data_IF_056656499870
#
_entry.id   IF_056656499870
#
_cell.length_a   1.000
_cell.length_b   1.000
_cell.length_c   1.000
_cell.angle_alpha   90.00
_cell.angle_beta   90.00
_cell.angle_gamma   90.00
#
_symmetry.space_group_name_H-M   'P 1'
#
loop_
_entity.id
_entity.type
_entity.pdbx_description
1 polymer ?
#
# COMPACT_ATOMS: atom_id res chain seq x y z
N UNK A 1 -12.26 -4.53 16.50
CA UNK A 1 -11.30 -4.61 17.68
C UNK A 1 -10.09 -5.07 17.57
N UNK A 2 -8.95 -4.23 16.92
CA UNK A 2 -7.86 -5.31 17.17
C UNK A 2 -7.07 -5.54 18.19
N UNK A 3 -7.25 -6.30 19.24
CA UNK A 3 -7.22 -6.91 20.49
C UNK A 3 -5.58 -6.69 20.55
N UNK A 4 -5.28 -5.17 21.49
CA UNK A 4 -3.65 -5.15 21.61
C UNK A 4 -3.29 -6.02 23.07
N UNK A 5 -2.15 -6.62 22.50
CA UNK A 5 -1.67 -7.44 23.41
C UNK A 5 0.27 -6.83 23.84
N UNK A 6 0.48 -6.48 25.03
CA UNK A 6 1.82 -5.75 24.73
C UNK A 6 2.74 -7.03 25.07
N UNK A 7 3.46 -7.00 24.50
CA UNK A 7 4.86 -7.75 24.69
C UNK A 7 5.95 -7.00 26.14
N UNK A 8 6.07 -7.62 27.21
CA UNK A 8 7.30 -7.22 27.60
C UNK A 8 8.76 -7.04 27.31
N UNK A 9 9.65 -6.31 26.84
CA UNK A 9 10.52 -5.82 26.82
C UNK A 9 11.53 -6.31 27.56
N UNK A 10 12.05 -7.47 28.12
CA UNK A 10 13.28 -8.21 28.80
C UNK A 10 14.51 -7.01 28.05
N UNK A 11 14.85 -6.13 28.87
CA UNK A 11 16.27 -5.71 28.80
C UNK A 11 17.22 -7.24 29.08
N UNK A 12 17.88 -7.06 28.08
CA UNK A 12 19.60 -8.12 28.17
C UNK A 12 20.42 -6.87 28.41
N UNK A 13 21.31 -6.94 29.45
CA UNK A 13 22.47 -6.22 30.12
C UNK A 13 23.43 -6.70 28.38
N UNK A 14 24.30 -6.18 28.33
CA UNK A 14 25.60 -6.22 27.53
C UNK A 14 26.80 -5.69 28.77
N UNK A 15 28.09 -6.49 28.89
CA UNK A 15 29.19 -5.55 29.97
C UNK A 15 29.89 -5.33 29.12
N UNK A 16 30.60 -4.26 29.32
CA UNK A 16 31.52 -3.68 28.73
C UNK A 16 32.70 -3.20 29.79
N UNK A 17 33.95 -3.68 29.72
CA UNK A 17 35.32 -3.15 30.55
C UNK A 17 35.73 -1.84 29.49
N UNK A 18 35.69 -0.92 30.47
CA UNK A 18 36.68 0.29 29.52
C UNK A 18 38.39 -0.06 30.12
N UNK A 19 39.04 0.51 29.01
CA UNK A 19 39.82 0.89 28.89
C UNK A 19 40.45 2.02 28.09
N UNK A 20 41.20 3.29 28.53
CA UNK A 20 41.93 4.14 27.98
C UNK A 20 42.96 4.10 27.43
N UNK A 21 43.06 4.53 25.85
CA UNK A 21 44.47 4.78 25.47
C UNK A 21 44.89 6.12 24.68
N UNK A 22 45.89 6.74 25.05
CA UNK A 22 45.94 7.84 24.45
C UNK A 22 46.45 8.43 23.01
N UNK A 23 46.30 9.43 22.58
CA UNK A 23 47.27 10.44 21.54
C UNK A 23 48.00 9.70 20.92
N UNK A 24 47.92 9.84 18.85
CA UNK A 24 48.04 10.89 18.44
C UNK A 24 48.10 10.84 16.99
N UNK A 25 48.28 11.74 16.22
CA UNK A 25 48.66 11.65 14.83
C UNK A 25 47.76 11.82 13.48
N UNK A 26 47.98 12.84 12.92
CA UNK A 26 46.99 13.25 11.40
C UNK A 26 46.24 12.97 10.74
N UNK A 27 45.64 14.21 10.95
CA UNK A 27 44.46 14.59 9.93
C UNK A 27 44.73 14.49 8.50
N UNK A 28 44.13 13.29 7.69
CA UNK A 28 44.80 13.09 6.34
C UNK A 28 43.23 13.45 6.24
N UNK A 29 42.72 14.43 5.47
CA UNK A 29 41.34 14.45 4.38
C UNK A 29 41.85 13.79 3.21
N UNK A 30 40.92 12.39 3.18
CA UNK A 30 40.68 11.76 2.00
C UNK A 30 39.34 11.93 1.70
N UNK A 31 39.36 13.12 0.56
CA UNK A 31 38.51 13.28 -0.45
C UNK A 31 37.93 12.15 -1.37
N UNK A 32 36.61 11.64 -1.15
CA UNK A 32 35.92 10.39 -1.68
C UNK A 32 35.14 11.19 -2.94
N UNK A 33 35.85 10.88 -3.74
CA UNK A 33 35.46 11.15 -5.29
C UNK A 33 34.32 10.23 -5.24
N UNK A 34 33.16 10.68 -5.99
CA UNK A 34 31.62 9.92 -6.18
C UNK A 34 31.83 9.88 -7.75
N UNK A 35 31.59 8.36 -8.43
CA UNK A 35 31.54 8.70 -9.76
C UNK A 35 30.03 8.92 -10.02
N UNK A 36 29.96 10.16 -10.77
CA UNK A 36 29.05 10.90 -11.78
C UNK A 36 28.52 9.74 -12.71
N UNK A 37 27.64 9.04 -12.56
CA UNK A 37 26.84 8.19 -13.75
C UNK A 37 25.99 9.12 -14.65
N UNK A 38 27.04 9.81 -15.87
CA UNK A 38 26.33 10.58 -17.10
C UNK A 38 25.56 9.34 -17.73
N UNK A 39 24.73 9.13 -17.54
CA UNK A 39 23.57 8.75 -19.16
C UNK A 39 23.15 9.54 -19.91
N UNK A 40 23.75 9.18 -20.77
CA UNK A 40 23.52 10.15 -22.26
C UNK A 40 22.42 9.46 -22.94
N UNK A 41 21.41 9.78 -22.69
CA UNK A 41 20.26 9.44 -23.56
C UNK A 41 20.37 9.86 -25.42
N UNK A 42 20.68 9.29 -25.83
CA UNK A 42 20.29 9.03 -27.56
C UNK A 42 19.17 8.46 -27.84
N UNK A 43 18.47 9.61 -28.08
CA UNK A 43 16.84 9.74 -29.09
C UNK A 43 17.17 8.65 -30.43
N UNK A 44 16.90 7.72 -30.38
CA UNK A 44 16.14 7.34 -31.92
C UNK A 44 14.87 7.25 -31.71
N UNK A 45 14.38 8.13 -32.85
CA UNK A 45 13.24 7.93 -33.23
C UNK A 45 12.53 6.97 -34.28
N UNK A 46 11.72 5.93 -34.23
CA UNK A 46 11.37 4.75 -35.33
C UNK A 46 10.14 4.50 -34.71
N UNK A 47 9.61 5.68 -36.08
CA UNK A 47 8.15 5.69 -35.76
C UNK A 47 7.21 4.48 -36.94
N UNK A 48 6.73 3.35 -35.95
CA UNK A 48 5.72 2.65 -36.38
C UNK A 48 4.01 2.69 -36.67
N UNK A 49 3.68 3.10 -37.81
CA UNK A 49 2.37 3.44 -38.37
C UNK A 49 1.65 1.61 -37.76
N UNK A 50 1.04 1.98 -37.00
CA UNK A 50 0.11 1.02 -36.66
C UNK A 50 -1.83 1.05 -37.28
N UNK A 51 -1.76 0.53 -38.43
CA UNK A 51 -3.03 0.58 -39.18
C UNK A 51 -3.98 -0.36 -38.61
N UNK A 52 -5.14 0.36 -38.81
CA UNK A 52 -6.41 -0.60 -38.06
C UNK A 52 -6.73 -2.10 -38.15
N UNK A 53 -7.16 -2.76 -36.99
CA UNK A 53 -8.10 -3.72 -36.44
C UNK A 53 -8.81 -4.15 -36.17
N UNK A 54 -9.84 -4.69 -35.68
CA UNK A 54 -11.73 -4.98 -35.66
C UNK A 54 -11.23 -5.65 -34.20
N UNK A 55 -11.75 -5.32 -33.14
CA UNK A 55 -12.15 -5.95 -32.04
C UNK A 55 -11.69 -7.63 -32.14
N UNK A 56 -10.46 -7.58 -31.48
CA UNK A 56 -10.60 -9.38 -30.91
C UNK A 56 -10.93 -9.00 -28.75
N UNK A 57 -12.36 -9.40 -28.63
CA UNK A 57 -12.26 -9.94 -27.31
C UNK A 57 -11.27 -10.30 -26.39
N UNK A 58 -10.30 -10.14 -25.22
CA UNK A 58 -9.87 -10.87 -24.91
C UNK A 58 -10.15 -11.38 -24.04
N UNK A 59 -10.06 -13.00 -24.18
CA UNK A 59 -10.39 -14.01 -22.95
C UNK A 59 -9.65 -13.55 -21.84
N UNK A 60 -10.12 -13.63 -20.57
CA UNK A 60 -9.80 -12.96 -19.77
C UNK A 60 -9.01 -14.60 -18.97
N UNK A 61 -7.63 -14.09 -19.15
CA UNK A 61 -7.07 -15.08 -18.36
C UNK A 61 -7.09 -15.66 -17.25
N UNK A 62 -7.48 -16.92 -16.97
CA UNK A 62 -8.63 -17.52 -15.80
C UNK A 62 -7.35 -18.26 -14.63
N UNK A 63 -5.89 -17.72 -14.47
CA UNK A 63 -4.87 -17.57 -13.88
C UNK A 63 -4.97 -16.76 -12.70
N UNK A 64 -4.28 -16.74 -11.66
CA UNK A 64 -4.13 -15.67 -10.61
C UNK A 64 -2.68 -14.89 -10.77
N UNK A 65 -2.74 -14.49 -11.63
CA UNK A 65 -1.91 -13.62 -12.48
C UNK A 65 -2.22 -12.06 -12.06
N UNK A 66 -0.88 -11.39 -12.77
CA UNK A 66 -1.64 -9.68 -12.43
C UNK A 66 -2.11 -9.46 -13.91
N UNK A 67 -3.57 -8.70 -13.55
CA UNK A 67 -4.15 -8.39 -14.93
C UNK A 67 -4.09 -7.91 -15.97
N UNK A 68 -2.79 -6.94 -15.59
CA UNK A 68 -2.58 -5.81 -16.89
C UNK A 68 -0.58 -6.22 -16.69
N UNK A 69 0.02 -5.95 -18.28
CA UNK A 69 1.50 -6.26 -17.54
C UNK A 69 2.31 -4.66 -17.55
N UNK A 70 1.12 -4.37 -17.04
CA UNK A 70 1.84 -2.00 -17.38
C UNK A 70 2.93 -2.08 -15.63
N UNK A 71 4.15 -1.74 -15.88
CA UNK A 71 5.26 -2.17 -15.40
C UNK A 71 5.06 -0.69 -13.89
N UNK A 72 3.89 0.10 -14.11
CA UNK A 72 3.92 1.13 -13.51
C UNK A 72 4.81 1.36 -12.04
N UNK A 73 3.97 0.08 -11.11
CA UNK A 73 4.34 0.20 -9.92
C UNK A 73 6.05 -0.46 -9.70
N UNK A 74 6.65 -1.22 -10.97
CA UNK A 74 7.58 -2.02 -10.62
C UNK A 74 8.48 -0.87 -10.85
N UNK A 75 8.39 0.32 -11.70
CA UNK A 75 8.77 1.14 -12.14
C UNK A 75 9.11 2.40 -11.23
N UNK A 76 8.04 2.56 -10.24
CA UNK A 76 8.29 2.77 -8.50
C UNK A 76 9.25 3.00 -8.21
N UNK A 77 9.26 1.32 -7.55
CA UNK A 77 9.93 0.32 -7.00
C UNK A 77 11.52 1.02 -7.69
N UNK A 78 11.70 0.32 -8.75
CA UNK A 78 12.94 0.82 -9.13
C UNK A 78 13.46 1.86 -9.34
N UNK A 79 12.59 3.06 -9.19
CA UNK A 79 13.26 4.31 -8.97
C UNK A 79 13.62 4.75 -7.55
N UNK A 80 12.71 4.12 -6.90
CA UNK A 80 12.58 4.12 -5.43
C UNK A 80 13.59 3.39 -4.75
N UNK A 81 14.71 2.40 -5.29
CA UNK A 81 15.92 1.94 -5.03
C UNK A 81 17.26 2.84 -4.96
N UNK A 82 16.89 3.73 -6.18
CA UNK A 82 18.34 4.63 -6.44
C UNK A 82 17.75 5.68 -5.38
N UNK A 83 16.73 6.11 -4.79
CA UNK A 83 16.83 7.17 -3.73
C UNK A 83 17.11 7.06 -2.62
N UNK A 84 17.29 8.38 -1.84
CA UNK A 84 17.95 8.36 0.06
C UNK A 84 16.80 7.42 0.20
N UNK A 85 17.14 7.15 1.26
CA UNK A 85 16.18 6.78 2.69
C UNK A 85 15.68 7.49 3.59
N UNK A 86 13.95 7.62 3.73
CA UNK A 86 13.80 8.50 4.82
C UNK A 86 13.50 8.82 6.11
N UNK A 87 13.33 6.88 6.52
CA UNK A 87 13.29 6.21 8.00
C UNK A 87 14.30 7.01 9.03
N UNK A 88 15.59 7.64 8.87
CA UNK A 88 16.73 7.61 9.72
C UNK A 88 16.14 9.30 9.33
N UNK A 89 15.50 10.20 8.84
CA UNK A 89 15.09 11.40 8.66
C UNK A 89 14.70 11.76 10.26
N UNK A 90 14.51 13.30 10.60
CA UNK A 90 13.72 13.74 11.48
C UNK A 90 12.30 13.72 11.57
N UNK A 91 11.63 13.56 9.86
CA UNK A 91 10.28 13.44 9.57
C UNK A 91 10.45 12.62 8.83
N UNK A 92 10.49 11.43 8.96
CA UNK A 92 10.58 10.33 8.38
C UNK A 92 9.58 9.78 7.37
N UNK A 93 8.40 10.56 7.59
CA UNK A 93 6.56 9.97 7.02
C UNK A 93 6.63 11.40 6.01
N UNK A 94 5.88 11.61 4.87
CA UNK A 94 5.38 12.68 4.59
C UNK A 94 3.91 12.77 4.31
N UNK A 95 3.39 14.22 4.59
CA UNK A 95 1.80 13.55 4.62
C UNK A 95 1.69 13.50 3.37
N UNK A 96 0.38 12.30 3.61
CA UNK A 96 -0.68 12.17 2.44
C UNK A 96 -1.54 12.92 1.77
N UNK A 97 -1.37 13.38 0.01
CA UNK A 97 -1.86 13.91 -0.71
C UNK A 97 -3.34 14.31 -0.61
N UNK A 98 -4.23 14.92 0.22
CA UNK A 98 -5.50 14.64 0.31
C UNK A 98 -6.65 15.26 -1.40
N UNK A 99 -7.14 14.60 -1.43
CA UNK A 99 -8.09 14.78 -2.50
C UNK A 99 -8.65 16.33 -2.16
N UNK A 100 -8.90 16.97 -3.33
CA UNK A 100 -9.52 18.69 -2.83
C UNK A 100 -10.40 18.41 -4.29
N UNK A 101 -11.69 19.06 -3.58
CA UNK A 101 -12.45 19.07 -4.68
C UNK A 101 -12.53 20.42 -5.42
N UNK A 102 -12.58 20.24 -6.72
CA UNK A 102 -12.28 21.15 -7.89
C UNK A 102 -10.86 21.14 -8.29
N UNK A 103 -9.74 20.67 -7.61
CA UNK A 103 -8.43 20.64 -8.33
C UNK A 103 -8.20 19.54 -9.11
N UNK A 104 -8.19 20.05 -10.00
CA UNK A 104 -7.83 18.97 -11.31
C UNK A 104 -5.83 18.50 -11.24
N UNK A 105 -5.81 17.38 -10.59
CA UNK A 105 -4.75 17.42 -10.73
C UNK A 105 -4.31 15.97 -11.64
N UNK A 106 -3.08 16.11 -12.19
CA UNK A 106 -2.78 14.37 -12.55
C UNK A 106 -2.47 13.66 -12.39
N UNK A 107 -3.48 12.03 -11.89
CA UNK A 107 -3.14 11.23 -11.45
C UNK A 107 -1.47 11.04 -11.33
N UNK A 108 -1.39 10.56 -10.06
CA UNK A 108 0.69 10.62 -10.00
C UNK A 108 0.64 9.62 -8.43
N UNK A 109 1.61 8.64 -8.50
CA UNK A 109 2.01 8.22 -7.26
C UNK A 109 3.20 8.93 -6.73
N UNK A 110 3.21 9.20 -5.16
CA UNK A 110 4.83 9.85 -4.44
C UNK A 110 5.13 8.98 -3.33
N UNK A 111 6.41 9.04 -3.41
CA UNK A 111 6.67 8.31 -2.51
C UNK A 111 6.77 9.27 -0.74
N UNK A 112 6.07 8.73 -0.05
CA UNK A 112 5.66 9.43 1.37
C UNK A 112 6.70 8.67 2.57
N UNK A 113 7.19 7.68 2.23
CA UNK A 113 8.39 6.72 3.23
C UNK A 113 8.87 6.27 2.64
N UNK A 114 10.29 5.90 2.73
CA UNK A 114 11.63 4.80 2.23
C UNK A 114 12.30 4.13 3.33
N UNK A 115 12.25 3.16 3.60
CA UNK A 115 13.54 2.26 4.10
C UNK A 115 13.83 1.47 3.65
N UNK A 116 15.06 0.37 3.81
CA UNK A 116 15.85 -0.20 3.12
C UNK A 116 15.05 -1.81 2.57
N UNK A 117 13.89 -1.73 3.04
CA UNK A 117 12.75 -3.34 2.93
C UNK A 117 11.50 -2.57 2.11
N UNK A 118 11.04 -1.64 2.08
CA UNK A 118 9.79 -0.59 1.55
C UNK A 118 9.74 0.15 1.36
N UNK A 119 8.96 0.88 0.56
CA UNK A 119 8.29 2.64 0.39
C UNK A 119 6.29 2.18 0.84
N UNK A 120 6.04 3.50 1.20
CA UNK A 120 4.73 3.74 1.36
C UNK A 120 4.21 5.13 0.04
N UNK A 121 3.77 4.65 -0.70
CA UNK A 121 3.15 5.34 -1.34
C UNK A 121 1.63 6.00 -2.15
N UNK A 122 1.28 6.79 -2.13
CA UNK A 122 0.08 7.09 -2.35
C UNK A 122 -0.49 6.30 -3.57
N UNK A 123 -1.27 5.86 -3.63
CA UNK A 123 -2.89 5.71 -5.11
C UNK A 123 -3.00 6.31 -5.26
N UNK A 124 -2.51 6.68 -6.81
CA UNK A 124 -2.68 7.69 -7.85
C UNK A 124 -4.20 6.97 -8.21
N UNK A 125 -4.67 6.33 -7.97
CA UNK A 125 -6.48 6.02 -8.36
C UNK A 125 -7.14 5.74 -6.89
N UNK A 126 -7.11 6.72 -5.59
CA UNK A 126 -7.60 6.05 -4.55
C UNK A 126 -8.99 5.80 -4.28
N UNK A 127 -9.45 4.61 -4.04
CA UNK A 127 -10.62 4.26 -3.58
C UNK A 127 -11.31 4.54 -2.40
N UNK A 128 -10.70 5.30 -1.36
CA UNK A 128 -11.21 5.61 0.23
C UNK A 128 -10.38 7.40 -0.36
N UNK A 129 -10.76 8.00 0.98
CA UNK A 129 -9.89 9.47 1.17
C UNK A 129 -8.58 9.00 1.41
N UNK A 130 -8.30 7.78 1.70
CA UNK A 130 -6.86 7.69 2.26
C UNK A 130 -6.75 6.37 1.53
N UNK A 131 -5.93 6.29 0.18
CA UNK A 131 -5.58 4.93 -0.11
C UNK A 131 -3.81 5.06 -0.33
N UNK A 132 -3.23 4.29 0.22
CA UNK A 132 -1.56 4.07 0.12
C UNK A 132 -1.19 2.58 -0.52
N UNK A 133 -0.31 2.31 -1.65
CA UNK A 133 0.50 1.17 -1.38
C UNK A 133 1.37 0.94 -0.17
N UNK A 134 1.47 -0.32 0.21
CA UNK A 134 3.12 -0.45 0.72
C UNK A 134 3.85 -1.23 0.19
N UNK A 135 4.75 -1.29 -0.57
CA UNK A 135 5.62 -2.29 -1.65
C UNK A 135 7.26 -2.45 -0.80
N UNK A 136 7.10 -3.63 -1.00
CA UNK A 136 8.10 -4.25 -0.93
C UNK A 136 9.75 -3.69 -1.69
N UNK A 137 10.67 -3.06 -1.64
CA UNK A 137 12.02 -2.66 -2.39
C UNK A 137 12.06 -4.14 -3.52
N UNK A 138 12.30 -5.04 -2.90
CA UNK A 138 12.43 -6.50 -4.19
C UNK A 138 11.11 -6.49 -5.29
N UNK A 139 12.40 -6.49 -6.61
CA UNK A 139 11.22 -6.20 -7.49
C UNK A 139 10.87 -7.77 -8.14
N UNK A 140 11.27 -8.82 -7.40
CA UNK A 140 11.29 -10.22 -7.74
C UNK A 140 9.62 -10.44 -7.53
N UNK A 141 9.36 -9.88 -6.06
CA UNK A 141 7.90 -9.99 -5.77
C UNK A 141 6.79 -9.24 -6.41
N UNK A 142 6.06 -10.34 -7.46
CA UNK A 142 5.44 -9.76 -8.60
C UNK A 142 3.81 -9.78 -7.93
N UNK A 143 4.24 -10.43 -7.10
CA UNK A 143 2.23 -11.13 -6.41
C UNK A 143 2.19 -11.88 -5.33
N UNK A 144 1.30 -12.05 -4.83
CA UNK A 144 1.12 -13.11 -3.48
C UNK A 144 1.62 -14.77 -4.32
N UNK A 145 1.94 -14.49 -5.12
CA UNK A 145 2.19 -16.10 -5.78
C UNK A 145 3.89 -16.70 -5.66
N UNK A 146 4.41 -15.02 -5.64
CA UNK A 146 6.09 -15.37 -5.32
C UNK A 146 6.47 -15.43 -3.83
N UNK A 147 5.37 -15.34 -2.96
CA UNK A 147 5.92 -15.51 -1.44
C UNK A 147 6.09 -16.81 -0.81
N UNK A 148 7.03 -16.89 0.22
CA UNK A 148 7.36 -18.04 0.48
C UNK A 148 7.56 -17.86 2.03
N UNK A 149 7.56 -18.81 3.01
CA UNK A 149 8.03 -18.48 4.14
C UNK A 149 8.73 -17.62 4.93
N UNK A 150 9.96 -17.51 4.22
CA UNK A 150 10.89 -16.75 4.37
C UNK A 150 10.48 -15.21 4.36
N UNK A 151 9.32 -15.17 3.21
CA UNK A 151 8.92 -13.32 3.23
C UNK A 151 8.21 -13.12 4.49
N UNK A 152 8.15 -13.78 5.48
CA UNK A 152 7.01 -13.71 6.62
C UNK A 152 7.51 -11.91 7.40
N UNK A 153 9.03 -12.15 7.90
CA UNK A 153 9.54 -10.98 8.53
C UNK A 153 8.95 -10.10 7.80
N UNK A 154 9.10 -9.83 6.26
CA UNK A 154 8.80 -8.64 5.58
C UNK A 154 7.74 -8.28 5.61
N UNK A 155 6.94 -9.44 5.29
CA UNK A 155 4.98 -8.89 5.26
C UNK A 155 5.00 -8.36 6.56
N UNK A 156 5.22 -8.88 7.65
CA UNK A 156 5.09 -8.06 9.32
C UNK A 156 6.25 -6.85 9.23
N UNK A 157 7.09 -6.83 8.68
CA UNK A 157 7.60 -5.29 8.30
C UNK A 157 6.86 -4.19 7.76
N UNK A 158 5.71 -4.53 6.52
CA UNK A 158 5.31 -3.91 5.30
C UNK A 158 3.97 -3.59 6.63
N UNK A 159 3.47 -4.30 7.31
CA UNK A 159 2.68 -4.26 8.29
C UNK A 159 2.47 -3.45 9.51
N UNK A 160 3.80 -3.05 10.19
CA UNK A 160 4.64 -2.04 11.07
C UNK A 160 4.49 -0.79 10.58
N UNK A 161 5.16 -0.98 9.22
CA UNK A 161 5.37 0.58 8.70
C UNK A 161 3.90 1.33 7.84
N UNK A 162 2.93 0.62 7.67
CA UNK A 162 2.19 1.05 7.43
C UNK A 162 0.77 1.13 8.90
N UNK A 163 1.28 0.66 10.10
CA UNK A 163 0.53 1.17 11.17
C UNK A 163 1.07 2.20 12.12
N UNK A 164 2.87 2.31 11.48
CA UNK A 164 3.44 3.82 11.88
C UNK A 164 2.71 5.01 10.82
N UNK A 165 2.72 4.42 9.70
CA UNK A 165 2.24 5.45 9.21
C UNK A 165 0.93 6.13 9.31
N UNK A 166 -0.10 5.13 9.76
CA UNK A 166 -1.67 6.15 10.42
C UNK A 166 -1.39 6.57 11.51
N UNK A 167 -0.76 6.24 12.75
CA UNK A 167 -0.08 7.15 13.86
C UNK A 167 0.77 8.40 13.26
N UNK A 168 1.46 8.20 12.20
CA UNK A 168 1.59 9.56 11.86
C UNK A 168 0.58 10.04 11.12
N UNK A 169 -0.51 10.10 10.37
CA UNK A 169 -1.49 10.59 9.85
C UNK A 169 -2.24 10.75 10.65
N UNK A 170 -2.66 10.33 12.27
CA UNK A 170 -3.37 10.68 13.28
C UNK A 170 -2.82 12.24 13.85
N UNK A 171 -1.30 12.24 13.57
CA UNK A 171 -1.05 13.67 13.90
C UNK A 171 -0.30 15.17 13.07
N UNK A 172 -0.36 14.61 11.84
CA UNK A 172 -0.30 15.59 10.82
C UNK A 172 -1.20 16.46 10.85
N UNK A 173 -0.51 17.61 10.96
CA UNK A 173 -1.36 19.03 10.59
C UNK A 173 -2.15 18.89 9.24
N UNK A 174 -1.76 18.68 8.03
CA UNK A 174 -2.45 18.02 7.07
C UNK A 174 -3.31 17.16 6.79
N UNK A 175 -3.22 16.36 7.75
CA UNK A 175 -4.04 14.95 7.66
C UNK A 175 -5.56 15.58 8.44
N UNK A 176 -5.18 16.29 9.62
CA UNK A 176 -6.07 17.13 10.82
C UNK A 176 -6.60 17.71 10.11
N UNK A 177 -6.30 18.90 9.11
CA UNK A 177 -7.44 20.02 8.42
C UNK A 177 -8.10 19.36 7.13
N UNK A 178 -7.11 17.84 6.67
CA UNK A 178 -8.57 16.72 5.40
C UNK A 178 -9.67 16.42 6.31
N UNK A 179 -9.24 15.84 7.70
CA UNK A 179 -10.00 15.24 8.28
C UNK A 179 -10.01 13.61 8.62
N UNK A 180 -8.76 13.31 8.04
CA UNK A 180 -8.21 11.98 8.27
C UNK A 180 -7.88 11.08 9.17
N UNK A 181 -7.32 12.14 10.34
CA UNK A 181 -7.12 11.81 11.59
C UNK A 181 -7.77 10.59 12.53
N UNK A 182 -9.68 11.23 11.84
CA UNK A 182 -10.65 10.30 12.45
C UNK A 182 -10.86 8.85 11.75
N UNK A 183 -10.25 8.34 10.56
CA UNK A 183 -10.25 8.12 9.71
C UNK A 183 -10.14 5.94 10.58
N UNK A 184 -11.00 5.43 10.17
CA UNK A 184 -10.73 4.05 10.11
C UNK A 184 -9.77 3.21 9.14
N UNK A 185 -9.01 2.13 9.49
CA UNK A 185 -7.85 2.08 8.37
C UNK A 185 -8.17 0.23 8.35
N UNK A 186 -7.44 -0.08 6.73
CA UNK A 186 -7.51 -1.56 6.64
C UNK A 186 -5.98 -1.85 5.93
N UNK A 187 -5.74 -2.90 6.09
CA UNK A 187 -4.57 -3.44 5.63
C UNK A 187 -4.69 -4.93 5.08
N UNK A 188 -3.90 -4.72 4.09
CA UNK A 188 -3.85 -6.40 3.67
C UNK A 188 -3.84 -6.62 1.48
N UNK A 189 -4.57 -7.45 0.94
CA UNK A 189 -3.80 -7.53 -0.87
C UNK A 189 -5.31 -7.69 -1.31
N UNK A 190 -5.47 -7.17 -2.52
CA UNK A 190 -6.52 -8.51 -3.62
C UNK A 190 -5.97 -9.71 -3.73
N UNK A 191 -6.57 -10.47 -3.52
CA UNK A 191 -6.57 -11.90 -4.05
C UNK A 191 -5.90 -12.17 -5.41
N UNK A 192 -6.56 -11.63 -6.08
CA UNK A 192 -6.24 -11.31 -8.25
C UNK A 192 -5.59 -9.79 -8.06
N UNK A 193 -4.22 -9.75 -8.30
CA UNK A 193 -3.93 -8.13 -8.73
C UNK A 193 -4.21 -7.71 -9.35
N UNK A 194 -4.32 -6.64 -10.05
CA UNK A 194 -4.55 -5.62 -11.31
C UNK A 194 -3.34 -5.18 -12.11
N UNK A 195 -2.26 -5.04 -11.28
CA UNK A 195 -1.23 -4.53 -11.55
C UNK A 195 0.05 -5.45 -10.86
N UNK A 196 1.59 -6.05 -11.83
CA UNK A 196 2.70 -6.33 -11.31
C UNK A 196 2.84 -5.82 -10.37
N UNK A 197 3.97 -6.05 -9.67
CA UNK A 197 4.58 -6.00 -8.42
C UNK A 197 3.39 -5.36 -6.89
N UNK A 198 4.16 -6.89 -6.03
CA UNK A 198 3.45 -6.84 -4.99
C UNK A 198 3.22 -5.50 -3.88
N UNK A 199 2.04 -5.69 -3.73
CA UNK A 199 1.60 -4.18 -2.87
C UNK A 199 0.64 -4.45 -2.14
N UNK A 200 0.79 -4.30 -0.55
CA UNK A 200 -0.39 -4.51 0.24
C UNK A 200 -1.05 -2.78 0.47
N UNK A 201 -2.15 -2.83 0.15
CA UNK A 201 -3.29 -1.69 0.54
C UNK A 201 -2.82 -1.25 1.72
N UNK A 202 -2.73 0.09 2.17
CA UNK A 202 -3.19 1.02 3.41
C UNK A 202 -4.52 1.52 3.11
N UNK A 203 -5.69 1.46 3.55
CA UNK A 203 -6.96 1.66 2.95
C UNK A 203 -8.06 2.59 3.86
N UNK A 204 -8.48 3.74 3.91
CA UNK A 204 -9.48 4.21 4.76
C UNK A 204 -10.53 3.77 4.43
N UNK A 205 -11.60 3.35 5.69
CA UNK A 205 -12.57 1.89 5.44
C UNK A 205 -14.01 3.11 4.76
N UNK A 206 -13.40 4.08 4.69
CA UNK A 206 -14.96 5.36 4.35
C UNK A 206 -15.17 4.90 2.74
N UNK A 207 -14.64 4.62 1.80
CA UNK A 207 -14.40 4.07 0.63
C UNK A 207 -15.84 5.24 0.02
N UNK A 208 -14.87 6.68 0.33
CA UNK A 208 -15.94 7.69 -0.52
C UNK A 208 -14.44 8.39 -0.93
N UNK A 209 -13.54 7.96 -2.39
CA UNK A 209 -12.73 8.04 -3.18
C UNK A 209 -12.76 8.78 -4.58
N UNK A 210 -12.12 9.36 -4.60
CA UNK A 210 -12.65 10.21 -5.98
C UNK A 210 -12.64 8.79 -7.09
N UNK A 211 -12.06 7.84 -7.04
CA UNK A 211 -11.92 6.75 -8.16
C UNK A 211 -12.48 5.53 -7.75
N UNK A 212 -13.04 5.65 -7.03
CA UNK A 212 -14.16 3.88 -6.79
C UNK A 212 -15.62 4.52 -7.55
N UNK A 213 -15.41 4.18 -8.51
CA UNK A 213 -16.40 4.36 -9.68
C UNK A 213 -17.82 3.37 -9.87
N UNK A 214 -16.82 1.83 -9.99
CA UNK A 214 -17.66 0.53 -10.14
C UNK A 214 -18.19 -0.13 -9.18
N UNK A 215 -18.83 -0.75 -9.11
CA UNK A 215 -19.16 -2.19 -8.16
C UNK A 215 -18.03 -2.96 -7.81
N UNK A 216 -17.24 -3.31 -8.61
CA UNK A 216 -15.71 -4.05 -8.71
C UNK A 216 -14.68 -3.52 -8.36
N UNK A 217 -14.71 -1.67 -8.54
CA UNK A 217 -13.83 -1.23 -7.35
C UNK A 217 -14.01 -0.95 -5.99
N UNK A 218 -15.36 -1.38 -5.69
CA UNK A 218 -15.80 -1.66 -4.16
C UNK A 218 -15.68 -3.28 -3.59
N UNK A 219 -16.55 -3.56 -4.53
CA UNK A 219 -16.62 -5.38 -4.22
C UNK A 219 -14.98 -5.62 -3.88
N UNK A 220 -13.59 -5.18 -4.57
CA UNK A 220 -12.69 -5.48 -4.49
C UNK A 220 -11.91 -5.42 -2.77
N UNK A 221 -12.10 -4.29 -2.23
CA UNK A 221 -12.19 -4.15 -1.05
C UNK A 221 -13.00 -4.64 -0.19
N UNK A 222 -14.68 -4.88 -0.53
CA UNK A 222 -15.90 -4.97 0.70
C UNK A 222 -16.30 -6.31 0.65
N UNK A 223 -15.43 -7.32 0.19
CA UNK A 223 -15.44 -8.78 0.01
C UNK A 223 -14.87 -10.05 0.51
N UNK A 224 -14.43 -10.75 0.46
CA UNK A 224 -13.37 -11.73 0.54
C UNK A 224 -12.61 -11.61 -0.18
N UNK A 225 -12.73 -11.03 -1.24
CA UNK A 225 -11.71 -10.48 -2.35
C UNK A 225 -10.27 -10.18 -1.85
N UNK A 226 -10.73 -8.63 -0.90
CA UNK A 226 -9.63 -8.29 0.22
C UNK A 226 -9.13 -8.99 1.03
N UNK A 227 -7.70 -9.67 1.08
CA UNK A 227 -7.00 -10.85 2.19
C UNK A 227 -6.36 -10.00 2.96
N UNK A 228 -7.07 -10.02 4.21
CA UNK A 228 -6.49 -9.17 5.10
C UNK A 228 -4.94 -9.45 5.50
N UNK A 229 -3.53 -8.43 5.66
CA UNK A 229 -2.34 -8.73 5.64
C UNK A 229 -2.34 -10.18 6.84
N UNK A 230 -3.04 -10.27 7.66
CA UNK A 230 -2.68 -10.94 9.08
C UNK A 230 -3.22 -11.90 8.28
N UNK A 231 -4.00 -12.94 7.50
CA UNK A 231 -4.76 -13.59 7.42
C UNK A 231 -3.86 -14.20 5.90
N UNK A 232 -3.02 -13.69 5.32
CA UNK A 232 -2.08 -13.84 4.30
C UNK A 232 -0.88 -13.99 5.11
N UNK A 233 -0.08 -13.71 6.29
CA UNK A 233 0.68 -14.33 6.82
C UNK A 233 0.34 -15.57 7.71
N UNK A 234 -0.65 -15.70 8.43
CA UNK A 234 -1.08 -16.91 8.90
C UNK A 234 -1.67 -17.95 7.87
N UNK A 235 -1.49 -17.77 6.69
CA UNK A 235 -1.48 -18.82 5.69
C UNK A 235 -0.44 -19.31 4.91
N UNK A 236 0.31 -17.71 4.90
CA UNK A 236 1.42 -18.28 4.43
C UNK A 236 3.10 -18.81 5.32
N UNK A 237 2.40 -19.04 7.11
CA UNK A 237 2.90 -19.32 7.64
C UNK A 237 2.91 -21.40 7.87
N UNK A 238 1.55 -20.81 7.76
CA UNK A 238 0.59 -22.38 7.52
C UNK A 238 0.90 -23.48 6.76
N UNK A 239 0.92 -23.05 5.77
CA UNK A 239 0.98 -23.93 4.13
C UNK A 239 2.48 -23.73 3.03
N UNK A 240 3.09 -23.11 3.58
CA UNK A 240 4.41 -22.28 3.04
C UNK A 240 4.12 -21.46 1.84
N UNK A 241 3.11 -21.17 1.70
CA UNK A 241 2.93 -20.59 0.24
C UNK A 241 1.19 -19.76 0.20
N UNK A 242 0.96 -19.03 -0.25
CA UNK A 242 -0.29 -18.58 -0.14
C UNK A 242 -1.32 -18.90 -0.78
N UNK A 243 -2.71 -19.93 -0.04
CA UNK A 243 -3.89 -20.87 -0.67
C UNK A 243 -4.65 -19.83 -0.57
N UNK A 244 -4.84 -18.67 -0.62
CA UNK A 244 -6.46 -17.87 -0.29
C UNK A 244 -6.34 -17.31 -1.70
N UNK A 245 -5.88 -17.68 -2.18
CA UNK A 245 -6.13 -16.77 -3.71
C UNK A 245 -6.04 -17.90 -4.90
N UNK A 246 -6.31 -18.95 -4.27
CA UNK A 246 -6.29 -19.91 -5.83
C UNK A 246 -7.90 -20.67 -6.32
N UNK A 247 -8.98 -20.29 -5.68
CA UNK A 247 -10.09 -20.31 -6.26
C UNK A 247 -10.48 -19.02 -7.24
N UNK A 248 -9.94 -19.09 -8.61
CA UNK A 248 -10.11 -17.71 -8.93
C UNK A 248 -11.10 -17.75 -9.42
N UNK A 249 -12.40 -18.77 -9.94
CA UNK A 249 -13.59 -18.47 -10.16
C UNK A 249 -14.23 -17.67 -9.21
N UNK A 250 -14.15 -18.34 -8.08
CA UNK A 250 -15.00 -17.95 -6.62
C UNK A 250 -14.60 -16.16 -7.09
N UNK A 251 -13.42 -16.07 -6.57
CA UNK A 251 -12.60 -14.82 -6.54
C UNK A 251 -13.06 -13.52 -7.42
N UNK A 252 -13.09 -14.03 -8.80
CA UNK A 252 -13.56 -13.41 -9.77
C UNK A 252 -14.90 -12.79 -9.78
N UNK A 253 -15.92 -14.30 -9.41
CA UNK A 253 -16.89 -14.10 -9.33
C UNK A 253 -17.65 -12.92 -8.22
N UNK A 254 -16.55 -12.87 -6.89
CA UNK A 254 -17.10 -11.92 -5.61
C UNK A 254 -17.32 -10.32 -6.49
N UNK A 255 -16.39 -10.14 -7.72
CA UNK A 255 -15.66 -8.73 -8.00
C UNK A 255 -17.54 -8.20 -8.84
N UNK A 256 -18.03 -8.95 -9.03
CA UNK A 256 -19.49 -8.69 -10.34
C UNK A 256 -20.27 -8.86 -9.64
N UNK A 257 -20.51 -9.77 -8.36
CA UNK A 257 -21.79 -9.42 -7.61
C UNK A 257 -22.46 -8.51 -7.40
N UNK A 258 -23.73 -8.16 -6.84
CA UNK A 258 -24.96 -7.18 -6.25
C UNK A 258 -23.55 -6.35 -5.16
N UNK A 259 -23.38 -5.25 -4.94
CA UNK A 259 -22.47 -4.76 -4.03
C UNK A 259 -23.71 -4.93 -2.87
N UNK A 260 -22.64 -4.62 -1.48
CA UNK A 260 -23.76 -4.66 -0.30
C UNK A 260 -23.21 -3.96 0.46
N UNK A 261 -23.19 -3.23 1.04
CA UNK A 261 -22.96 -2.48 2.32
C UNK A 261 -22.09 -3.13 3.54
N UNK A 262 -20.56 -3.00 3.70
CA UNK A 262 -19.70 -3.11 4.51
C UNK A 262 -20.10 -3.60 5.91
N UNK A 263 -21.14 -2.48 6.05
CA UNK A 263 -21.44 -1.99 7.61
C UNK A 263 -22.15 -3.16 7.92
N UNK A 264 -23.95 -2.29 7.43
CA UNK A 264 -25.42 -3.35 7.33
C UNK A 264 -25.57 -4.02 6.56
N UNK A 265 -24.87 -4.19 5.40
CA UNK A 265 -25.48 -5.51 4.76
C UNK A 265 -26.78 -5.12 3.13
N UNK A 266 -27.17 -3.91 3.87
CA UNK A 266 -27.70 -3.16 2.59
C UNK A 266 -27.14 -3.45 1.63
N UNK A 267 -28.67 -3.83 0.30
CA UNK A 267 -28.01 -4.16 -0.76
C UNK A 267 -29.03 -3.10 -1.80
N UNK A 268 -28.69 -1.93 -1.97
CA UNK A 268 -29.76 -0.57 -2.63
C UNK A 268 -30.07 -0.69 -4.39
N UNK A 269 -29.52 -2.00 -4.66
CA UNK A 269 -29.74 -2.05 -5.78
C UNK A 269 -29.18 -1.27 -7.09
N UNK A 270 -27.41 -1.53 -6.32
CA UNK A 270 -26.54 -1.35 -7.32
C UNK A 270 -25.35 -0.20 -6.99
N UNK A 271 -24.21 -0.02 -7.63
CA UNK A 271 -23.13 0.89 -6.78
C UNK A 271 -23.67 2.26 -6.20
N UNK A 272 -24.19 2.81 -7.37
CA UNK A 272 -24.49 4.80 -7.08
C UNK A 272 -25.22 4.82 -6.04
N UNK A 273 -26.17 4.18 -5.95
CA UNK A 273 -26.84 3.96 -4.65
C UNK A 273 -26.23 3.44 -3.37
N UNK A 274 -25.23 2.60 -3.50
CA UNK A 274 -24.67 2.05 -2.25
C UNK A 274 -23.86 3.28 -1.80
N UNK A 275 -23.16 3.61 -2.99
CA UNK A 275 -22.18 5.10 -2.54
C UNK A 275 -22.57 6.17 -1.79
N UNK A 276 -24.25 6.51 -1.89
CA UNK A 276 -24.72 7.29 -1.46
C UNK A 276 -25.11 7.01 -0.17
N UNK A 277 -25.43 5.57 0.26
CA UNK A 277 -25.92 5.17 1.53
C UNK A 277 -23.97 5.06 2.09
N UNK A 278 -23.23 4.57 1.80
CA UNK A 278 -21.77 4.69 2.48
C UNK A 278 -21.28 5.37 3.29
N UNK A 279 -21.91 7.18 2.52
CA UNK A 279 -21.87 8.48 3.63
C UNK A 279 -22.69 8.53 4.65
N UNK A 280 -23.95 7.94 4.51
CA UNK A 280 -25.05 8.52 6.01
C UNK A 280 -25.34 6.62 6.39
N UNK A 281 -24.54 5.89 6.32
CA UNK A 281 -24.77 4.66 6.85
C UNK A 281 -24.95 4.68 8.40
N UNK A 282 -25.67 4.39 8.94
CA UNK A 282 -25.89 4.45 10.69
C UNK A 282 -24.96 3.14 11.31
N UNK A 283 -24.87 2.21 10.44
CA UNK A 283 -23.74 1.37 11.41
C UNK A 283 -22.51 1.41 10.93
N UNK A 284 -21.84 2.63 10.15
CA UNK A 284 -20.98 2.74 9.76
C UNK A 284 -19.58 2.74 10.52
N UNK A 285 -18.62 1.83 10.28
CA UNK A 285 -17.02 1.87 11.30
C UNK A 285 -16.23 2.35 10.16
N UNK A 286 -16.53 3.84 9.54
CA UNK A 286 -15.30 3.81 8.84
C UNK A 286 -14.92 5.17 9.27
N UNK A 287 -14.85 5.79 10.43
CA UNK A 287 -14.20 6.21 11.13
C UNK A 287 -14.01 5.94 13.14
N UNK A 288 -13.20 6.54 13.54
CA UNK A 288 -13.64 6.17 15.10
C UNK A 288 -14.19 6.78 15.70
N UNK A 289 -15.18 6.74 17.03
CA UNK A 289 -15.98 7.65 17.11
C UNK A 289 -14.99 8.63 17.98
N UNK A 290 -15.76 9.82 17.92
CA UNK A 290 -15.25 11.12 18.68
C UNK A 290 -15.06 10.73 20.19
N UNK A 291 -14.87 10.10 21.04
CA UNK A 291 -15.20 9.82 22.35
C UNK A 291 -13.97 10.15 23.07
N UNK A 292 -12.92 11.05 22.67
CA UNK A 292 -11.83 11.53 23.59
C UNK A 292 -11.67 13.49 23.10
N UNK A 293 -12.93 13.98 23.93
CA UNK A 293 -13.34 15.36 23.75
C UNK A 293 -13.92 16.02 24.94
N UNK A 294 -13.91 15.03 25.88
CA UNK A 294 -14.94 15.21 27.79
C UNK A 294 -13.82 14.80 28.79
N UNK A 295 -12.34 14.85 28.53
CA UNK A 295 -12.12 14.90 30.01
C UNK A 295 -10.81 16.02 30.35
#
# INVERSE_FOLDING_TARGET
MLKFFPRHCQQLLCPHPSKKLQCAGHIRLVEATQPACIWRMRKSAMAHKAAGGVGAKRAAATGNFPRTRLPFLRNLVQSAQCSPNTYCTVAPFKSYPPYIIGEQRKPASRVLYKDPQCIVVNDAFPKSRMHCLVMPLDPSLGSLNDLRTDHVPLLQHLMDVAEKYVLFTRSDGVSREAGLQLLEFMVGFHSLPSLPQLHMHLISRDFDGPCIKTKKHYNSFATAFFLPAEKVVEDLERNGRVTLNQNTAELTRLEHEEPQCLWCGLKPGGFQQLRVHLRTCPSSRACVPSTLSTA
#
